data_IF_552256144002
#
_entry.id   IF_552256144002
#
_cell.length_a   1.000
_cell.length_b   1.000
_cell.length_c   1.000
_cell.angle_alpha   90.00
_cell.angle_beta   90.00
_cell.angle_gamma   90.00
#
_symmetry.space_group_name_H-M   'P 1'
#
loop_
_entity.id
_entity.type
_entity.pdbx_description
1 polymer ?
#
# COMPACT_ATOMS: atom_id res chain seq x y z
N UNK A 1 56.02 0.44 -21.66
CA UNK A 1 55.12 0.56 -20.52
C UNK A 1 54.41 1.61 -20.05
N UNK A 2 54.11 3.00 -21.35
CA UNK A 2 53.04 3.40 -21.15
C UNK A 2 51.70 3.27 -21.87
N UNK A 3 51.47 2.25 -22.54
CA UNK A 3 50.32 1.81 -23.24
C UNK A 3 49.68 0.76 -21.90
N UNK A 4 49.91 0.23 -21.23
CA UNK A 4 49.27 -0.15 -19.96
C UNK A 4 48.76 0.32 -18.85
N UNK A 5 49.37 1.60 -18.48
CA UNK A 5 48.58 2.82 -17.50
C UNK A 5 47.21 2.89 -17.66
N UNK A 6 47.50 3.22 -19.11
CA UNK A 6 45.74 3.99 -20.10
C UNK A 6 45.09 3.42 -19.83
N UNK A 7 45.04 1.94 -19.80
CA UNK A 7 44.12 1.10 -20.05
C UNK A 7 43.34 0.44 -18.76
N UNK A 8 44.28 0.63 -17.51
CA UNK A 8 43.99 0.88 -16.11
C UNK A 8 43.04 2.27 -15.65
N UNK A 9 43.46 3.60 -16.40
CA UNK A 9 42.76 4.49 -15.80
C UNK A 9 41.00 4.43 -16.35
N UNK A 10 40.98 3.91 -17.34
CA UNK A 10 39.45 4.09 -18.21
C UNK A 10 38.33 2.86 -17.58
N UNK A 11 38.86 2.11 -16.88
CA UNK A 11 37.79 0.97 -15.93
C UNK A 11 37.49 1.42 -14.48
N UNK A 12 37.83 2.82 -14.13
CA UNK A 12 37.16 3.02 -12.87
C UNK A 12 35.63 4.07 -12.94
N UNK A 13 35.43 4.03 -14.29
CA UNK A 13 34.06 5.05 -14.59
C UNK A 13 32.67 3.88 -14.47
N UNK A 14 32.98 2.87 -14.77
CA UNK A 14 31.63 2.68 -14.87
C UNK A 14 30.88 2.58 -12.97
N UNK A 15 29.83 4.14 -13.46
CA UNK A 15 28.94 4.08 -12.43
C UNK A 15 27.60 3.12 -11.66
N UNK A 16 28.56 2.57 -11.20
CA UNK A 16 27.37 0.79 -11.07
C UNK A 16 26.01 1.85 -10.49
N UNK A 17 25.34 2.17 -11.41
CA UNK A 17 23.49 2.17 -10.63
C UNK A 17 23.09 1.08 -10.03
N UNK A 18 22.90 1.49 -8.62
CA UNK A 18 22.77 0.57 -7.96
C UNK A 18 21.32 0.90 -7.86
N UNK A 19 20.38 0.44 -8.38
CA UNK A 19 19.56 0.32 -8.62
C UNK A 19 18.80 -0.91 -7.34
N UNK A 20 18.68 -0.19 -5.98
CA UNK A 20 18.77 -0.82 -4.65
C UNK A 20 17.09 -1.24 -4.92
N UNK A 21 16.90 -2.85 -4.30
CA UNK A 21 15.84 -3.18 -4.07
C UNK A 21 15.11 -3.03 -2.80
N UNK A 22 15.56 -2.74 -2.24
CA UNK A 22 15.25 -2.08 -0.61
C UNK A 22 14.43 -1.21 -0.20
N UNK A 23 13.42 -0.61 -1.16
CA UNK A 23 12.71 0.61 -0.99
C UNK A 23 13.41 1.81 -0.79
N UNK A 24 12.62 2.79 -0.26
CA UNK A 24 13.02 3.98 0.68
C UNK A 24 14.17 4.08 1.71
N UNK A 25 15.33 4.75 1.55
CA UNK A 25 16.45 4.92 2.11
C UNK A 25 16.36 5.80 3.27
N UNK A 26 15.17 5.65 4.12
CA UNK A 26 14.52 6.99 5.05
C UNK A 26 16.00 7.24 6.19
N UNK A 27 16.67 6.48 6.45
CA UNK A 27 18.09 6.33 7.95
C UNK A 27 18.69 7.25 6.94
N UNK A 28 19.22 7.48 5.78
CA UNK A 28 20.00 8.11 5.35
C UNK A 28 19.28 9.38 4.87
N UNK A 29 18.08 9.54 4.46
CA UNK A 29 17.52 10.59 3.61
C UNK A 29 15.97 10.51 4.45
N UNK A 30 15.89 11.53 5.96
CA UNK A 30 14.86 11.86 6.34
C UNK A 30 13.55 12.72 5.82
N UNK A 31 14.22 13.23 4.88
CA UNK A 31 13.05 14.23 3.94
C UNK A 31 12.66 13.12 2.82
N UNK A 32 12.31 11.67 2.73
CA UNK A 32 11.49 11.01 2.11
C UNK A 32 10.11 11.27 3.21
N UNK A 33 10.58 11.33 4.29
CA UNK A 33 9.01 11.70 4.82
C UNK A 33 8.68 12.74 4.99
N UNK A 34 8.87 13.89 4.30
CA UNK A 34 8.32 14.87 4.00
C UNK A 34 6.59 14.85 3.41
N UNK A 35 6.46 16.22 3.65
CA UNK A 35 5.04 16.26 3.08
C UNK A 35 4.76 16.22 1.60
N UNK A 36 5.88 16.17 0.55
CA UNK A 36 5.83 15.71 -0.74
C UNK A 36 5.70 14.26 -1.08
N UNK A 37 6.70 13.91 0.29
CA UNK A 37 6.90 12.43 -0.55
C UNK A 37 7.60 12.19 -1.31
N UNK A 38 8.83 12.81 -1.98
CA UNK A 38 9.53 12.48 -3.02
C UNK A 38 10.47 11.07 -3.26
N UNK A 39 10.77 10.57 -4.11
CA UNK A 39 12.13 10.06 -4.41
C UNK A 39 13.23 10.58 -3.86
N UNK A 40 14.14 9.67 -3.98
CA UNK A 40 15.08 10.07 -4.16
C UNK A 40 16.54 9.53 -5.44
N UNK A 41 15.99 10.55 -6.17
CA UNK A 41 16.45 9.91 -7.38
C UNK A 41 16.26 11.34 -8.93
N UNK A 42 16.71 12.02 -10.02
CA UNK A 42 16.78 12.78 -10.89
C UNK A 42 15.12 12.43 -11.89
N UNK A 43 14.59 12.84 -11.03
CA UNK A 43 13.08 12.56 -12.12
C UNK A 43 12.28 13.51 -11.15
N UNK A 44 10.51 14.29 -11.57
CA UNK A 44 9.87 14.80 -11.24
C UNK A 44 8.48 13.95 -11.37
N UNK A 45 7.93 14.09 -10.29
CA UNK A 45 6.28 13.29 -9.96
C UNK A 45 5.57 13.60 -11.63
N UNK A 46 5.05 12.69 -11.80
CA UNK A 46 4.15 12.69 -12.80
C UNK A 46 2.09 13.90 -12.54
N UNK A 47 2.27 14.52 -13.40
CA UNK A 47 1.38 15.43 -12.98
C UNK A 47 -0.22 15.03 -13.85
N UNK A 48 -0.20 13.93 -14.28
CA UNK A 48 -1.47 12.56 -14.63
C UNK A 48 -2.14 12.46 -13.68
N UNK A 49 -3.58 12.32 -13.67
CA UNK A 49 -3.66 11.46 -12.38
C UNK A 49 -3.51 9.83 -12.17
N UNK A 50 -2.95 9.50 -10.98
CA UNK A 50 -2.29 8.24 -10.53
C UNK A 50 -3.13 7.26 -11.09
N UNK A 51 -2.77 6.38 -12.00
CA UNK A 51 -3.41 4.87 -11.72
C UNK A 51 -3.78 4.00 -10.44
N UNK A 52 -3.52 4.30 -9.38
CA UNK A 52 -3.70 3.74 -8.47
C UNK A 52 -4.61 4.21 -6.89
N UNK A 53 -4.90 3.24 -6.45
CA UNK A 53 -5.66 3.90 -5.21
C UNK A 53 -5.20 3.32 -4.03
N UNK A 54 -5.37 4.02 -2.66
CA UNK A 54 -5.39 3.40 -1.69
C UNK A 54 -7.19 3.40 -0.99
N UNK A 55 -7.00 1.93 -0.93
CA UNK A 55 -8.89 1.31 -0.36
C UNK A 55 -8.61 1.06 1.11
N UNK A 56 -9.28 1.57 1.66
CA UNK A 56 -9.46 1.55 3.27
C UNK A 56 -10.85 1.38 4.11
N UNK A 57 -11.09 1.17 4.66
CA UNK A 57 -12.67 1.21 5.43
C UNK A 57 -12.71 2.62 6.34
N UNK A 58 -14.36 2.85 6.24
CA UNK A 58 -14.41 4.05 6.63
C UNK A 58 -14.21 4.60 8.15
N UNK A 59 -13.91 3.57 8.81
CA UNK A 59 -13.15 3.70 10.32
C UNK A 59 -12.16 3.18 10.62
N UNK A 60 -11.61 2.97 11.81
CA UNK A 60 -10.78 2.24 12.37
C UNK A 60 -11.35 2.27 14.00
N UNK A 61 -10.55 1.59 14.70
CA UNK A 61 -10.79 1.04 16.40
C UNK A 61 -9.11 1.51 16.53
N UNK A 62 -8.73 1.91 18.03
CA UNK A 62 -7.36 2.00 18.53
C UNK A 62 -7.16 0.31 19.04
N UNK A 63 -6.04 0.15 19.09
CA UNK A 63 -5.54 -1.46 19.06
C UNK A 63 -5.96 -2.33 17.87
N UNK A 64 -7.14 -1.95 16.91
CA UNK A 64 -7.32 -2.95 15.93
C UNK A 64 -6.18 -3.15 14.84
N UNK A 65 -6.17 -3.44 13.87
CA UNK A 65 -5.59 -3.43 12.78
C UNK A 65 -6.87 -2.91 12.03
N UNK A 66 -6.55 -2.04 11.09
CA UNK A 66 -6.98 -1.28 10.13
C UNK A 66 -6.48 -2.07 8.28
N UNK A 67 -6.81 -2.41 7.74
CA UNK A 67 -6.58 -3.13 5.75
C UNK A 67 -6.50 -1.23 5.61
N UNK A 68 -5.41 -1.59 4.59
CA UNK A 68 -4.84 -0.68 3.26
C UNK A 68 -4.73 -1.69 2.62
N UNK A 69 -5.47 -1.47 0.91
CA UNK A 69 -4.92 -1.86 -0.08
C UNK A 69 -4.47 -0.95 -0.57
N UNK A 70 -3.28 -1.47 -1.47
CA UNK A 70 -2.96 -0.66 -2.75
C UNK A 70 -3.01 -1.25 -3.92
N UNK A 71 -4.23 -0.77 -4.66
CA UNK A 71 -4.68 -1.12 -6.22
C UNK A 71 -3.95 -0.55 -7.14
N UNK A 72 -3.08 -1.16 -8.19
CA UNK A 72 -3.48 -0.87 -9.26
C UNK A 72 -4.76 -0.89 -10.08
N UNK A 73 -4.69 0.21 -10.74
CA UNK A 73 -6.35 0.33 -11.70
C UNK A 73 -5.89 0.11 -13.12
N UNK A 74 -4.31 0.02 -13.84
CA UNK A 74 -4.47 -0.35 -14.72
C UNK A 74 -2.16 -0.81 -14.25
N UNK A 75 -1.89 -1.97 -15.09
CA UNK A 75 -0.85 -2.18 -15.30
C UNK A 75 -0.55 -2.92 -13.37
N UNK A 76 0.85 -2.08 -13.38
CA UNK A 76 1.78 -2.45 -11.84
C UNK A 76 2.27 -1.07 -11.71
N UNK A 77 3.12 -1.72 -10.19
CA UNK A 77 3.78 -0.57 -9.66
C UNK A 77 5.55 -1.57 -9.29
N UNK A 78 5.99 -1.07 -9.40
CA UNK A 78 7.65 -1.02 -8.35
C UNK A 78 7.91 -0.62 -7.43
N UNK A 79 7.46 0.33 -6.92
CA UNK A 79 7.64 1.26 -5.82
C UNK A 79 6.74 1.51 -4.92
N UNK A 80 6.67 1.58 -3.73
CA UNK A 80 5.52 2.13 -2.57
C UNK A 80 6.71 2.77 -1.62
N UNK A 81 5.79 4.06 -0.75
CA UNK A 81 6.43 4.78 0.01
C UNK A 81 5.29 5.44 0.75
N UNK A 82 4.40 4.31 1.98
CA UNK A 82 3.34 5.44 2.18
C UNK A 82 3.68 5.81 3.99
N UNK A 83 2.36 6.26 4.59
CA UNK A 83 2.38 6.62 5.59
C UNK A 83 0.99 7.14 5.93
N UNK A 84 0.37 7.65 7.59
CA UNK A 84 -1.03 8.18 7.86
C UNK A 84 -0.90 9.26 8.22
N UNK A 85 -1.33 10.52 8.18
CA UNK A 85 -1.53 11.36 8.56
C UNK A 85 -2.82 12.00 8.99
N UNK A 86 -2.98 12.96 9.84
CA UNK A 86 -3.96 13.49 10.91
C UNK A 86 -4.20 14.94 10.25
N UNK A 87 -5.13 15.32 9.60
CA UNK A 87 -5.73 16.51 9.04
C UNK A 87 -5.16 17.23 8.30
N UNK A 88 -4.66 18.12 8.05
CA UNK A 88 -3.42 18.99 7.60
C UNK A 88 -2.12 18.95 8.36
N UNK A 89 -2.05 17.80 9.05
CA UNK A 89 -0.46 17.68 9.72
C UNK A 89 0.52 17.30 8.80
N UNK A 90 1.34 17.98 8.25
CA UNK A 90 2.27 17.29 7.53
C UNK A 90 3.94 17.02 7.99
N UNK A 91 4.05 16.72 9.19
CA UNK A 91 5.29 16.93 10.18
C UNK A 91 5.24 15.84 11.05
N UNK A 92 4.34 15.03 10.78
CA UNK A 92 4.16 13.75 11.56
C UNK A 92 3.30 12.62 10.96
N UNK A 93 4.08 11.34 11.49
CA UNK A 93 3.30 10.26 10.48
C UNK A 93 2.49 9.43 12.41
N UNK A 94 1.47 8.68 11.99
CA UNK A 94 0.55 8.09 13.13
C UNK A 94 0.37 6.49 12.85
N UNK A 95 0.23 6.15 13.91
CA UNK A 95 0.21 4.76 14.21
C UNK A 95 1.23 3.49 13.58
N UNK A 96 1.33 2.53 13.29
CA UNK A 96 2.63 1.84 13.31
C UNK A 96 1.30 0.60 12.14
N UNK A 97 2.89 0.25 10.72
CA UNK A 97 2.36 -0.31 9.75
C UNK A 97 2.87 -2.10 10.16
N UNK A 98 2.13 -3.02 9.52
CA UNK A 98 3.01 -4.18 9.40
C UNK A 98 2.47 -4.69 8.04
N UNK A 99 3.18 -5.29 7.07
CA UNK A 99 3.09 -5.77 5.80
C UNK A 99 2.16 -7.12 5.81
N UNK A 100 1.67 -7.24 4.75
CA UNK A 100 0.96 -8.94 5.07
C UNK A 100 1.73 -9.93 4.17
N UNK A 101 2.86 -9.21 3.71
CA UNK A 101 3.82 -10.16 3.07
C UNK A 101 5.17 -9.31 3.48
N UNK A 102 6.04 -9.89 4.84
CA UNK A 102 7.23 -9.17 4.86
C UNK A 102 8.17 -9.70 3.61
N UNK A 103 8.33 -10.58 3.35
CA UNK A 103 9.33 -10.77 2.26
C UNK A 103 9.60 -9.35 0.67
N UNK A 104 8.56 -8.73 0.48
CA UNK A 104 8.03 -7.64 -0.59
C UNK A 104 8.14 -6.31 0.33
N UNK A 105 7.73 -6.38 1.47
CA UNK A 105 7.10 -4.70 2.22
C UNK A 105 8.15 -5.19 3.50
N UNK A 106 8.60 -3.64 3.73
CA UNK A 106 8.74 -3.91 5.31
C UNK A 106 8.49 -2.26 5.67
N UNK A 107 8.59 -2.07 6.99
CA UNK A 107 8.33 -0.92 7.33
C UNK A 107 9.52 -0.21 7.54
N UNK A 108 9.56 1.09 7.45
CA UNK A 108 10.40 2.41 8.12
C UNK A 108 10.23 3.46 9.31
N UNK A 109 11.02 4.05 10.01
CA UNK A 109 10.90 4.98 10.58
C UNK A 109 10.54 6.41 10.20
N UNK A 110 9.87 7.24 10.08
CA UNK A 110 9.03 8.34 9.64
C UNK A 110 8.84 9.51 11.12
N UNK A 111 9.85 10.59 11.05
CA UNK A 111 9.38 11.36 12.61
C UNK A 111 9.63 10.92 13.45
N UNK A 112 10.91 10.11 13.65
CA UNK A 112 11.14 9.36 14.87
C UNK A 112 10.01 8.69 15.55
N UNK A 113 9.29 8.26 14.81
CA UNK A 113 7.68 6.71 15.32
C UNK A 113 8.16 5.90 14.20
N UNK A 114 8.35 4.82 15.52
CA UNK A 114 8.96 3.20 15.09
C UNK A 114 7.72 2.82 14.33
N UNK A 115 8.08 2.38 12.82
CA UNK A 115 7.08 1.51 11.60
C UNK A 115 5.98 2.38 11.32
N UNK A 116 6.12 3.66 11.03
CA UNK A 116 5.44 4.81 10.75
C UNK A 116 4.98 4.83 9.32
N UNK A 117 6.14 4.29 8.59
CA UNK A 117 5.61 4.50 7.04
C UNK A 117 6.15 2.53 6.86
N UNK A 118 5.71 2.16 5.35
CA UNK A 118 5.88 1.43 4.97
C UNK A 118 6.64 1.35 3.36
N UNK A 119 7.26 0.55 2.81
CA UNK A 119 8.04 0.44 1.34
C UNK A 119 8.54 -0.83 1.09
N UNK A 120 8.59 -0.49 -0.52
CA UNK A 120 9.04 -2.07 -0.86
C UNK A 120 10.46 -2.87 0.12
N UNK A 121 10.47 -3.73 -0.20
CA UNK A 121 11.81 -4.82 0.14
C UNK A 121 12.72 -5.69 -0.63
N UNK A 122 11.50 -5.22 -2.31
CA UNK A 122 12.17 -6.29 -3.30
C UNK A 122 11.82 -5.58 -4.31
N UNK A 123 12.27 -5.88 -5.27
CA UNK A 123 12.23 -5.41 -7.05
C UNK A 123 10.97 -6.34 -7.26
N UNK A 124 9.68 -6.06 -7.48
CA UNK A 124 8.78 -6.98 -8.41
C UNK A 124 7.80 -5.71 -8.79
N UNK A 125 6.94 -6.18 -9.55
CA UNK A 125 5.63 -6.00 -9.99
C UNK A 125 4.39 -6.27 -9.21
N UNK A 126 4.00 -4.70 -8.40
CA UNK A 126 2.73 -5.59 -7.63
C UNK A 126 1.76 -4.57 -8.44
N UNK A 127 0.91 -5.47 -7.36
CA UNK A 127 -1.20 -4.87 -8.50
C UNK A 127 -1.87 -4.42 -7.04
N UNK A 128 -2.22 -5.18 -6.42
CA UNK A 128 -2.92 -5.32 -5.00
C UNK A 128 -2.19 -5.62 -3.78
N UNK A 129 -1.49 -4.72 -2.93
CA UNK A 129 -0.87 -5.29 -2.03
C UNK A 129 -1.96 -4.85 -0.48
N UNK A 130 -1.48 -5.79 0.15
CA UNK A 130 -2.50 -5.58 1.56
C UNK A 130 -1.02 -5.05 2.34
N UNK A 131 -1.79 -4.35 3.20
CA UNK A 131 -0.81 -3.23 4.54
C UNK A 131 -1.77 -3.29 5.99
N UNK A 132 -1.37 -3.70 6.99
CA UNK A 132 -1.95 -3.44 8.50
C UNK A 132 -1.68 -2.07 8.92
N UNK A 133 -2.45 -1.61 8.85
CA UNK A 133 -2.44 -0.31 10.44
C UNK A 133 -3.05 -0.19 11.72
N UNK A 134 -2.09 -0.14 12.73
CA UNK A 134 -2.60 -0.11 14.10
C UNK A 134 -2.58 1.57 14.46
N UNK A 135 -3.52 1.79 14.58
CA UNK A 135 -3.57 3.41 15.57
C UNK A 135 -2.79 3.67 17.08
N UNK A 136 -2.08 4.65 16.93
CA UNK A 136 -1.82 4.39 18.19
C UNK A 136 -2.80 4.56 19.86
N UNK A 137 -2.12 3.96 21.12
CA UNK A 137 -3.12 4.30 21.87
C UNK A 137 -3.98 5.90 22.22
N UNK A 138 -4.69 5.70 22.85
CA UNK A 138 -5.48 7.38 23.19
C UNK A 138 -5.40 8.01 21.92
N UNK A 139 -5.59 7.20 20.68
CA UNK A 139 -5.80 8.35 19.72
C UNK A 139 -7.06 8.30 18.50
N UNK A 140 -7.92 9.74 18.19
CA UNK A 140 -9.24 9.17 17.88
C UNK A 140 -9.64 10.60 16.68
N UNK A 141 -8.17 10.71 16.01
CA UNK A 141 -8.41 11.49 15.34
C UNK A 141 -8.88 11.28 13.83
N UNK A 142 -9.09 11.97 12.84
CA UNK A 142 -9.58 11.75 11.18
C UNK A 142 -7.89 11.88 10.57
N UNK A 143 -7.80 10.64 9.84
CA UNK A 143 -7.04 10.45 9.67
C UNK A 143 -6.56 10.02 8.08
N UNK A 144 -5.52 10.24 6.60
CA UNK A 144 -5.92 9.61 6.06
C UNK A 144 -4.13 8.68 5.49
N UNK A 145 -4.28 8.08 4.60
CA UNK A 145 -2.81 7.11 4.28
C UNK A 145 -2.54 8.26 3.30
N UNK A 146 -1.32 8.58 2.76
CA UNK A 146 -0.77 9.14 1.68
C UNK A 146 0.42 8.02 1.09
N UNK A 147 0.68 7.92 -0.35
CA UNK A 147 1.64 7.24 -0.72
C UNK A 147 2.01 7.91 -2.18
N UNK A 148 3.45 7.47 -2.37
CA UNK A 148 3.88 7.85 -3.66
C UNK A 148 4.18 6.37 -4.25
N UNK A 149 3.72 6.54 -4.91
CA UNK A 149 3.60 5.09 -5.98
C UNK A 149 4.60 5.03 -7.40
N UNK A 150 5.35 4.11 -7.42
CA UNK A 150 6.51 4.43 -8.18
C UNK A 150 6.29 2.80 -9.37
N UNK A 151 5.78 3.71 -10.72
CA UNK A 151 6.08 2.40 -11.46
C UNK A 151 7.38 1.81 -11.96
N UNK A 152 7.94 2.92 -12.62
CA UNK A 152 9.35 2.67 -12.90
C UNK A 152 9.80 3.88 -12.65
N UNK A 153 11.85 3.71 -12.08
CA UNK A 153 12.80 4.68 -11.70
C UNK A 153 12.22 5.82 -11.88
N UNK A 154 12.07 6.66 -13.27
CA UNK A 154 11.48 7.76 -13.65
C UNK A 154 9.92 8.16 -13.56
N UNK A 155 9.41 7.44 -13.61
CA UNK A 155 7.92 7.24 -13.38
C UNK A 155 7.16 7.29 -12.55
N UNK A 156 6.49 8.04 -11.59
CA UNK A 156 6.23 8.19 -10.25
C UNK A 156 5.01 9.03 -9.85
N UNK A 157 4.34 8.81 -9.16
CA UNK A 157 3.01 9.73 -8.66
C UNK A 157 2.71 9.48 -7.21
N UNK A 158 3.29 11.26 -6.68
CA UNK A 158 3.13 11.75 -5.68
C UNK A 158 1.75 12.05 -4.99
N UNK A 159 1.56 12.17 -3.11
CA UNK A 159 0.01 12.42 -3.06
C UNK A 159 -0.91 11.77 -3.54
N UNK A 160 -0.91 9.70 -3.44
CA UNK A 160 -1.91 9.53 -4.27
C UNK A 160 -2.82 9.60 -2.62
N UNK A 161 -3.49 9.77 -2.18
CA UNK A 161 -4.52 9.63 -1.34
C UNK A 161 -5.57 8.98 -1.03
N UNK A 162 -5.85 7.93 0.29
CA UNK A 162 -7.22 7.33 0.61
C UNK A 162 -8.33 8.66 1.01
N UNK A 163 -9.59 8.01 1.02
CA UNK A 163 -10.47 8.87 1.81
C UNK A 163 -10.03 8.45 3.42
N UNK A 164 -10.70 9.06 3.83
CA UNK A 164 -10.45 9.26 5.15
C UNK A 164 -11.15 8.43 6.35
N UNK A 165 -10.51 8.55 7.04
CA UNK A 165 -11.14 7.07 7.95
C UNK A 165 -11.13 7.42 9.49
N UNK A 166 -12.22 7.51 10.37
CA UNK A 166 -12.36 8.16 11.54
C UNK A 166 -12.73 7.24 12.97
N UNK A 167 -11.88 7.33 14.07
CA UNK A 167 -12.29 6.45 15.17
C UNK A 167 -13.82 6.23 15.43
N UNK A 168 -14.08 4.58 15.48
CA UNK A 168 -15.56 4.66 16.13
C UNK A 168 -15.10 2.95 17.12
N UNK A 169 -15.74 2.91 18.00
CA UNK A 169 -16.17 1.42 19.17
C UNK A 169 -16.16 0.50 18.09
N UNK A 170 -17.33 0.84 17.44
CA UNK A 170 -17.88 -0.30 16.61
C UNK A 170 -17.04 -0.34 15.35
N UNK A 171 -15.95 -0.10 14.70
CA UNK A 171 -15.54 -0.19 13.89
C UNK A 171 -15.21 -1.64 13.64
N UNK A 172 -15.52 -2.38 13.08
CA UNK A 172 -16.16 -4.00 12.45
C UNK A 172 -14.60 -4.82 12.35
N UNK A 173 -13.84 -5.69 12.86
CA UNK A 173 -12.76 -5.68 12.13
C UNK A 173 -13.43 -6.64 10.63
N UNK A 174 -13.15 -6.44 9.52
CA UNK A 174 -13.50 -7.20 8.63
C UNK A 174 -14.13 -8.81 8.93
N UNK A 175 -15.14 -8.87 9.05
CA UNK A 175 -15.65 -10.27 9.30
C UNK A 175 -15.70 -10.63 8.08
N UNK A 176 -14.75 -11.89 7.54
CA UNK A 176 -15.20 -12.99 6.22
C UNK A 176 -16.85 -12.91 6.45
N UNK A 177 -17.76 -12.25 6.25
CA UNK A 177 -19.34 -12.68 6.00
C UNK A 177 -19.55 -12.99 4.46
N UNK A 178 -19.59 -14.40 4.69
CA UNK A 178 -20.19 -15.40 3.92
C UNK A 178 -21.51 -15.51 4.45
N UNK A 179 -22.20 -14.55 4.25
CA UNK A 179 -23.54 -14.77 4.51
C UNK A 179 -24.36 -15.98 4.14
N UNK A 180 -24.43 -17.07 5.02
CA UNK A 180 -25.41 -18.12 4.89
C UNK A 180 -26.37 -17.59 4.48
N UNK A 181 -26.95 -17.77 3.46
CA UNK A 181 -28.01 -17.56 2.68
C UNK A 181 -29.28 -19.31 3.63
N UNK A 182 -29.85 -18.94 4.68
CA UNK A 182 -30.43 -19.72 5.12
C UNK A 182 -31.69 -19.95 4.31
N UNK A 183 -31.50 -20.98 3.19
CA UNK A 183 -32.79 -21.05 2.75
C UNK A 183 -34.02 -21.47 3.56
N UNK A 184 -35.42 -21.35 3.92
CA UNK A 184 -36.07 -22.22 4.17
C UNK A 184 -36.25 -23.25 3.77
N UNK A 185 -36.31 -24.73 4.77
CA UNK A 185 -35.95 -25.98 4.37
C UNK A 185 -37.61 -26.18 3.37
N UNK A 186 -38.40 -25.72 3.64
CA UNK A 186 -39.95 -25.45 2.46
C UNK A 186 -39.67 -25.35 1.05
N UNK A 187 -38.61 -24.55 0.44
CA UNK A 187 -38.77 -23.91 -0.64
C UNK A 187 -38.22 -24.81 -1.42
N UNK A 188 -37.54 -25.91 -1.16
CA UNK A 188 -36.86 -27.13 -2.12
C UNK A 188 -38.01 -28.56 -2.60
N UNK A 189 -38.89 -28.20 -2.18
CA UNK A 189 -40.08 -29.13 -2.48
C UNK A 189 -41.52 -29.04 -3.89
N UNK A 190 -41.23 -27.47 -4.05
CA UNK A 190 -42.05 -27.15 -5.27
C UNK A 190 -41.79 -26.95 -6.90
N UNK A 191 -40.35 -27.48 -6.86
CA UNK A 191 -40.05 -27.66 -8.09
C UNK A 191 -39.93 -29.25 -8.67
N UNK A 192 -40.50 -30.53 -8.46
CA UNK A 192 -40.28 -31.93 -8.31
C UNK A 192 -41.94 -32.22 -8.91
N UNK A 193 -42.90 -31.19 -8.70
CA UNK A 193 -44.18 -31.62 -9.15
C UNK A 193 -44.97 -31.33 -10.64
N UNK A 194 -44.29 -30.73 -11.09
CA UNK A 194 -44.44 -29.87 -13.16
C UNK A 194 -43.64 -31.45 -14.09
N UNK A 195 -43.19 -31.76 -13.21
CA UNK A 195 -42.55 -32.91 -14.34
C UNK A 195 -43.02 -34.37 -14.61
N UNK A 196 -44.22 -34.72 -14.18
CA UNK A 196 -44.85 -35.99 -13.96
C UNK A 196 -46.33 -36.28 -14.83
N UNK A 197 -46.94 -35.01 -15.38
CA UNK A 197 -48.37 -34.86 -15.67
C UNK A 197 -48.20 -34.42 -17.13
N UNK A 198 -47.24 -34.95 -18.07
CA UNK A 198 -47.53 -35.02 -19.60
C UNK A 198 -46.54 -36.49 -19.99
N UNK A 199 -47.43 -37.16 -19.59
CA UNK A 199 -47.17 -38.74 -20.44
C UNK A 199 -48.31 -39.44 -20.25
N UNK A 200 -49.72 -39.16 -19.82
CA UNK A 200 -50.76 -39.63 -20.48
C UNK A 200 -51.67 -38.80 -21.19
N UNK A 201 -51.67 -38.26 -22.33
CA UNK A 201 -52.56 -38.26 -23.23
C UNK A 201 -52.13 -38.32 -24.81
#
# INVERSE_FOLDING_TARGET
MAFTIATALTLMLVATVHCYPGGAPVSANPEICSDIMMPIHDASAENSPAPYKLIVSGCYKTGQPAKVTVKATSGYYEGLFMLARSGTDKKTAYGTFSPDNSKQFKTVDCYKQTKSAITQSSKKDYTDEVFWWTAPEDFNDTIHFQATVVKEKDEFWVDVVSSDITYSETCAKESSGAARLRLPAGLLVALALVAGFLRLQ
#
